data_IF_736010473824
#
_entry.id   IF_736010473824
#
_cell.length_a   1.000
_cell.length_b   1.000
_cell.length_c   1.000
_cell.angle_alpha   90.00
_cell.angle_beta   90.00
_cell.angle_gamma   90.00
#
_symmetry.space_group_name_H-M   'P 1'
#
loop_
_entity.id
_entity.type
_entity.pdbx_description
1 polymer ?
#
# COMPACT_ATOMS: atom_id res chain seq x y z
N UNK A 1 -19.23 7.51 7.00
CA UNK A 1 -18.10 7.91 7.08
C UNK A 1 -16.80 6.61 7.29
N UNK A 2 -15.54 6.96 6.79
CA UNK A 2 -14.77 6.20 7.09
C UNK A 2 -13.87 6.08 8.62
N UNK A 3 -13.85 4.47 8.64
CA UNK A 3 -13.16 3.97 9.97
C UNK A 3 -12.10 2.95 9.47
N UNK A 4 -10.59 3.03 10.27
CA UNK A 4 -9.46 2.41 9.97
C UNK A 4 -9.19 1.36 11.65
N UNK A 5 -9.15 0.06 11.01
CA UNK A 5 -8.64 -0.47 12.71
C UNK A 5 -7.45 -1.53 11.93
N UNK A 6 -7.24 -2.29 12.74
CA UNK A 6 -6.18 -3.40 12.39
C UNK A 6 -7.04 -4.55 11.82
N UNK A 7 -6.16 -5.24 11.24
CA UNK A 7 -6.64 -6.79 10.70
C UNK A 7 -7.39 -7.72 11.81
N UNK A 8 -7.99 -8.37 11.41
CA UNK A 8 -8.41 -9.47 12.10
C UNK A 8 -8.97 -10.81 11.64
N UNK A 9 -8.15 -11.74 11.78
CA UNK A 9 -8.65 -13.21 11.43
C UNK A 9 -9.99 -13.03 11.02
N UNK A 10 -10.07 -13.50 9.19
CA UNK A 10 -11.13 -13.36 8.67
C UNK A 10 -11.52 -12.57 7.50
N UNK A 11 -10.54 -11.28 7.79
CA UNK A 11 -10.37 -10.40 6.37
C UNK A 11 -10.02 -10.68 5.57
N UNK A 12 -9.07 -11.74 5.48
CA UNK A 12 -8.07 -11.95 4.00
C UNK A 12 -9.27 -12.42 3.15
N UNK A 13 -9.99 -12.79 3.10
CA UNK A 13 -11.17 -13.41 1.49
C UNK A 13 -11.53 -11.76 1.09
N UNK A 14 -11.75 -11.38 1.98
CA UNK A 14 -12.08 -9.63 1.51
C UNK A 14 -11.17 -9.16 0.83
N UNK A 15 -10.03 -8.90 1.71
CA UNK A 15 -8.82 -8.34 1.22
C UNK A 15 -8.28 -8.29 0.16
N UNK A 16 -8.03 -10.07 -0.50
CA UNK A 16 -7.57 -10.64 -1.70
C UNK A 16 -8.46 -10.08 -2.71
N UNK A 17 -9.96 -10.14 -2.51
CA UNK A 17 -11.08 -10.02 -3.75
C UNK A 17 -10.57 -8.26 -3.68
N UNK A 18 -10.19 -7.51 -2.71
CA UNK A 18 -10.15 -6.02 -2.61
C UNK A 18 -8.90 -5.78 -3.68
N UNK A 19 -8.17 -6.38 -3.07
CA UNK A 19 -6.46 -6.12 -3.83
C UNK A 19 -6.46 -6.87 -5.38
N UNK A 20 -6.95 -7.90 -6.04
CA UNK A 20 -6.93 -8.55 -7.04
C UNK A 20 -7.88 -7.42 -7.70
N UNK A 21 -8.97 -6.95 -7.71
CA UNK A 21 -10.04 -6.59 -8.24
C UNK A 21 -9.67 -4.91 -8.30
N UNK A 22 -9.08 -4.27 -7.63
CA UNK A 22 -8.32 -2.66 -8.16
C UNK A 22 -7.03 -2.98 -8.93
N UNK A 23 -6.05 -4.25 -8.62
CA UNK A 23 -5.29 -4.85 -9.79
C UNK A 23 -5.44 -4.54 -11.07
N UNK A 24 -6.68 -5.10 -11.21
CA UNK A 24 -7.36 -5.36 -12.79
C UNK A 24 -8.14 -4.14 -13.25
N UNK A 25 -8.79 -3.74 -12.32
CA UNK A 25 -9.77 -2.52 -12.74
C UNK A 25 -8.91 -1.18 -12.53
N UNK A 26 -8.13 -0.92 -12.15
CA UNK A 26 -6.92 0.24 -12.51
C UNK A 26 -5.64 0.07 -12.75
N UNK A 27 -4.91 -0.68 -11.83
CA UNK A 27 -3.66 -0.73 -12.19
C UNK A 27 -3.02 -1.17 -13.35
N UNK A 28 -4.02 -2.44 -13.76
CA UNK A 28 -3.85 -2.79 -15.10
C UNK A 28 -3.90 -2.03 -16.44
N UNK A 29 -4.12 -0.63 -16.43
CA UNK A 29 -4.27 -0.05 -17.47
C UNK A 29 -3.18 1.04 -17.80
N UNK A 30 -2.21 0.56 -16.33
CA UNK A 30 -0.64 1.43 -16.24
C UNK A 30 0.51 0.64 -16.33
N UNK A 31 0.21 -0.26 -15.65
CA UNK A 31 1.30 -1.63 -15.67
C UNK A 31 1.14 -2.31 -16.39
N UNK A 32 2.58 -2.87 -16.54
CA UNK A 32 2.54 -4.19 -17.60
C UNK A 32 1.87 -5.43 -17.24
N UNK A 33 1.45 -5.97 -18.36
CA UNK A 33 0.79 -7.24 -17.92
C UNK A 33 1.28 -8.62 -16.91
N UNK A 34 2.51 -8.71 -17.14
CA UNK A 34 3.19 -9.87 -16.74
C UNK A 34 3.26 -9.23 -15.15
N UNK A 35 3.51 -8.10 -14.77
CA UNK A 35 3.22 -7.42 -13.31
C UNK A 35 2.00 -7.87 -12.51
N UNK A 36 1.08 -7.61 -13.37
CA UNK A 36 -0.19 -7.63 -12.90
C UNK A 36 -0.67 -8.84 -12.56
N UNK A 37 -0.05 -9.65 -13.38
CA UNK A 37 -0.40 -11.38 -13.17
C UNK A 37 0.41 -12.00 -12.06
N UNK A 38 2.03 -11.37 -11.78
CA UNK A 38 2.39 -12.07 -10.69
C UNK A 38 1.99 -11.12 -9.37
N UNK A 39 1.11 -9.79 -9.41
CA UNK A 39 0.57 -9.56 -8.33
C UNK A 39 -0.51 -10.32 -7.69
N UNK A 40 -1.20 -10.43 -8.72
CA UNK A 40 -2.94 -10.87 -8.90
C UNK A 40 -2.34 -12.57 -8.21
N UNK A 41 -1.09 -13.56 -8.40
CA UNK A 41 -1.49 -14.42 -8.77
C UNK A 41 -0.50 -14.49 -6.50
N UNK A 42 0.24 -13.60 -6.64
CA UNK A 42 0.52 -13.73 -4.96
C UNK A 42 -0.31 -12.76 -4.29
N UNK A 43 -1.46 -12.38 -4.24
CA UNK A 43 -2.59 -12.05 -3.51
C UNK A 43 -3.60 -13.15 -3.27
N UNK A 44 -3.41 -14.12 -3.05
CA UNK A 44 -4.39 -15.11 -2.43
C UNK A 44 -4.70 -14.73 -1.00
N UNK A 45 -5.85 -15.03 -0.57
CA UNK A 45 -6.08 -15.03 0.49
C UNK A 45 -5.16 -16.06 1.95
N UNK A 46 -4.26 -16.63 1.83
CA UNK A 46 -3.31 -17.19 2.63
C UNK A 46 -2.46 -16.39 2.48
N UNK A 47 -2.24 -15.92 1.54
CA UNK A 47 -0.65 -14.85 1.34
C UNK A 47 -1.04 -14.01 1.85
N UNK A 48 -2.27 -12.89 1.96
CA UNK A 48 -2.83 -11.83 2.48
C UNK A 48 -2.86 -11.87 4.26
N UNK A 49 -2.89 -13.35 4.76
CA UNK A 49 -3.35 -13.44 5.84
C UNK A 49 -1.30 -13.77 6.73
N UNK A 50 -0.93 -14.32 6.07
CA UNK A 50 0.75 -14.16 6.00
C UNK A 50 1.24 -12.92 6.35
N UNK A 51 0.87 -11.94 5.02
CA UNK A 51 1.00 -10.66 5.46
C UNK A 51 0.88 -9.91 6.73
N UNK A 52 -0.53 -10.58 6.72
CA UNK A 52 -1.18 -9.47 8.10
C UNK A 52 0.12 -10.57 9.42
N UNK A 53 0.26 -11.46 9.34
CA UNK A 53 0.72 -11.96 10.44
C UNK A 53 2.39 -11.77 10.80
N UNK A 54 3.14 -10.96 9.80
CA UNK A 54 4.20 -10.19 9.65
C UNK A 54 4.57 -9.35 9.71
N UNK A 55 3.27 -8.63 9.99
CA UNK A 55 3.33 -7.02 9.40
C UNK A 55 2.34 -6.50 10.53
N UNK A 56 1.82 -4.97 10.25
CA UNK A 56 1.17 -4.53 10.60
C UNK A 56 -0.04 -4.12 9.70
N UNK A 57 -1.25 -4.71 9.38
CA UNK A 57 -2.36 -4.64 8.45
C UNK A 57 -3.35 -3.79 9.19
N UNK A 58 -3.72 -2.79 8.92
CA UNK A 58 -4.49 -2.12 8.32
C UNK A 58 -6.10 -2.02 7.43
N UNK A 59 -7.24 -2.12 7.76
CA UNK A 59 -8.43 -2.34 7.04
C UNK A 59 -9.44 -0.82 7.72
N UNK A 60 -9.45 -0.19 6.31
CA UNK A 60 -10.43 0.87 5.83
C UNK A 60 -11.71 -0.06 5.60
N UNK A 61 -12.66 0.41 6.25
CA UNK A 61 -14.06 0.52 6.62
C UNK A 61 -15.09 1.34 5.90
N UNK A 62 -16.18 1.76 5.46
CA UNK A 62 -16.80 2.61 5.24
C UNK A 62 -18.73 1.68 4.80
N UNK A 63 -18.92 2.10 5.98
CA UNK A 63 -20.30 1.81 6.87
C UNK A 63 -20.44 0.13 6.94
N UNK A 64 -19.67 0.00 7.23
CA UNK A 64 -19.39 -1.70 7.38
C UNK A 64 -18.73 -2.43 6.46
N UNK A 65 -18.82 -1.98 5.29
CA UNK A 65 -17.73 -2.32 4.54
C UNK A 65 -16.45 -2.13 3.93
N UNK A 66 -15.51 -3.09 4.02
CA UNK A 66 -14.00 -3.08 3.64
C UNK A 66 -13.51 -2.22 2.23
N UNK A 67 -12.93 -0.79 2.54
CA UNK A 67 -12.87 0.00 1.09
C UNK A 67 -11.59 -0.22 0.81
N UNK A 68 -10.44 -0.22 1.45
CA UNK A 68 -9.19 -0.05 1.65
C UNK A 68 -7.91 -0.84 2.74
N UNK A 69 -7.07 -0.83 2.43
CA UNK A 69 -6.22 -1.70 2.96
C UNK A 69 -4.70 -1.12 3.05
N UNK A 70 -3.83 -1.32 3.59
CA UNK A 70 -2.49 -0.82 3.68
C UNK A 70 -1.70 -1.72 4.92
N UNK A 71 -0.19 -2.42 4.77
CA UNK A 71 0.49 -2.52 5.51
C UNK A 71 1.47 -2.24 5.80
N UNK A 72 2.09 -2.15 6.85
CA UNK A 72 3.48 -1.90 7.40
C UNK A 72 4.52 -3.08 7.75
N UNK A 73 5.69 -2.85 7.46
CA UNK A 73 6.29 -4.09 7.97
C UNK A 73 8.04 -3.72 7.71
N UNK A 74 8.77 -4.25 8.48
CA UNK A 74 10.32 -3.69 9.05
C UNK A 74 10.94 -4.73 8.10
N UNK A 75 11.85 -3.57 7.57
CA UNK A 75 12.91 -4.28 6.16
C UNK A 75 13.93 -3.92 7.31
N UNK A 76 14.74 -3.30 8.01
CA UNK A 76 15.69 -3.05 8.67
C UNK A 76 15.90 -1.87 9.66
N UNK A 77 16.72 -1.96 10.23
CA UNK A 77 17.26 -1.41 11.53
C UNK A 77 16.38 0.58 11.26
N UNK A 78 15.72 0.71 11.61
CA UNK A 78 15.15 1.82 11.64
C UNK A 78 14.44 2.27 10.58
N UNK A 79 14.04 1.06 9.51
CA UNK A 79 13.52 1.01 8.20
C UNK A 79 11.90 0.52 8.25
N UNK A 80 11.05 0.82 7.86
CA UNK A 80 10.20 -0.02 7.26
C UNK A 80 9.63 0.60 5.93
N UNK A 81 8.95 -0.71 5.46
CA UNK A 81 8.02 -0.76 4.04
C UNK A 81 6.48 -0.59 4.16
N UNK A 82 6.47 0.53 3.34
CA UNK A 82 4.53 0.26 3.52
C UNK A 82 4.31 -0.74 1.95
N UNK A 83 3.45 -2.06 1.93
CA UNK A 83 3.25 -2.71 1.30
C UNK A 83 1.83 -2.75 1.11
N UNK A 84 1.20 -3.15 -0.04
CA UNK A 84 0.16 -4.08 -0.62
C UNK A 84 -1.05 -2.63 0.03
N UNK A 85 -0.19 -1.41 -0.54
CA UNK A 85 -1.63 -0.23 0.19
C UNK A 85 -2.58 0.14 -1.37
N UNK A 86 -3.81 -0.15 -0.90
CA UNK A 86 -4.91 -0.24 -1.84
C UNK A 86 -6.30 0.39 -1.88
N UNK A 87 -7.18 0.94 -2.41
CA UNK A 87 -8.44 1.16 -2.02
C UNK A 87 -9.34 0.47 -3.14
N UNK A 88 -10.51 0.34 -2.60
CA UNK A 88 -11.59 0.01 -3.71
C UNK A 88 -11.58 0.96 -4.83
N UNK A 89 -11.78 0.74 -6.31
CA UNK A 89 -11.92 1.70 -7.26
C UNK A 89 -12.80 3.08 -7.38
N UNK A 90 -14.00 2.44 -7.28
CA UNK A 90 -15.21 3.37 -6.25
C UNK A 90 -14.40 4.49 -4.96
N UNK A 91 -13.72 3.90 -4.62
CA UNK A 91 -12.92 4.89 -3.53
C UNK A 91 -11.91 5.51 -3.64
N UNK A 92 -11.44 5.61 -4.86
CA UNK A 92 -10.41 6.69 -5.73
C UNK A 92 -10.48 7.72 -5.77
N UNK A 93 -9.96 8.98 -5.33
CA UNK A 93 -10.25 10.07 -5.74
C UNK A 93 -11.37 10.68 -4.55
N UNK A 94 -11.29 10.20 -3.43
CA UNK A 94 -12.10 10.75 -2.32
C UNK A 94 -11.65 11.73 -1.12
N UNK A 95 -9.96 11.56 -0.71
CA UNK A 95 -9.44 11.48 0.14
C UNK A 95 -8.92 10.48 1.11
N UNK A 96 -9.49 9.53 0.44
CA UNK A 96 -9.58 8.04 1.43
C UNK A 96 -7.87 8.01 1.45
N UNK A 97 -7.59 7.55 0.59
CA UNK A 97 -5.85 7.37 0.25
C UNK A 97 -4.95 8.30 1.29
N UNK A 98 -5.25 9.25 1.36
CA UNK A 98 -4.50 10.67 2.50
C UNK A 98 -5.30 10.09 3.95
N UNK A 99 -6.36 9.65 4.59
CA UNK A 99 -6.64 9.34 5.52
C UNK A 99 -5.56 7.89 5.94
N UNK A 100 -5.90 7.00 5.27
CA UNK A 100 -5.36 5.44 5.15
C UNK A 100 -3.60 5.83 5.42
N UNK A 101 -2.88 7.00 4.67
CA UNK A 101 -1.32 6.66 4.76
C UNK A 101 -1.20 7.74 5.78
N UNK A 102 -2.05 8.50 6.64
CA UNK A 102 -2.03 8.96 7.84
C UNK A 102 -1.88 8.03 8.99
N UNK A 103 -2.54 6.71 9.15
CA UNK A 103 -2.75 5.89 9.93
C UNK A 103 -1.63 5.35 9.81
N UNK A 104 -1.32 4.75 8.49
CA UNK A 104 -0.18 3.97 8.78
C UNK A 104 1.27 4.33 8.31
N UNK A 105 1.56 5.52 8.49
CA UNK A 105 2.91 6.63 8.90
C UNK A 105 2.38 6.55 10.27
N UNK A 106 1.62 6.58 11.02
CA UNK A 106 1.79 6.43 12.49
C UNK A 106 1.27 5.49 13.30
N UNK A 107 1.84 4.30 12.61
CA UNK A 107 2.12 3.46 13.03
C UNK A 107 3.32 3.39 13.95
N UNK A 108 3.46 2.69 14.96
CA UNK A 108 4.75 2.45 15.83
C UNK A 108 5.86 2.12 14.95
N UNK A 109 6.19 0.94 14.34
CA UNK A 109 7.17 1.32 13.51
C UNK A 109 7.56 2.42 12.81
N UNK A 110 6.49 2.77 11.90
CA UNK A 110 7.11 3.84 11.07
C UNK A 110 7.61 5.27 11.90
N UNK A 111 6.91 5.44 13.07
CA UNK A 111 7.40 6.82 14.18
C UNK A 111 8.39 6.57 14.54
N UNK A 112 9.31 4.94 14.39
CA UNK A 112 10.51 4.86 14.84
C UNK A 112 11.37 4.73 13.76
N UNK A 113 10.87 4.83 12.83
CA UNK A 113 12.09 4.27 11.37
C UNK A 113 12.26 5.70 11.04
N UNK A 114 13.49 6.01 10.79
CA UNK A 114 14.29 6.65 10.00
C UNK A 114 14.23 7.30 8.39
N UNK A 115 13.48 5.80 7.97
CA UNK A 115 13.13 5.61 6.40
C UNK A 115 12.21 5.01 6.32
N UNK A 116 10.95 5.80 5.80
CA UNK A 116 9.28 4.51 5.17
C UNK A 116 9.80 5.04 3.82
N UNK A 117 10.02 3.48 3.43
CA UNK A 117 10.23 3.40 1.76
C UNK A 117 8.92 2.54 1.27
N UNK A 118 8.48 2.39 0.34
CA UNK A 118 7.48 2.04 -0.71
C UNK A 118 8.08 1.65 -2.33
N UNK A 119 7.34 0.65 -2.42
CA UNK A 119 7.27 0.86 -4.50
C UNK A 119 6.28 1.49 -5.08
N UNK A 120 6.11 2.72 -5.92
CA UNK A 120 4.92 3.13 -6.79
C UNK A 120 4.70 2.74 -8.07
N UNK A 121 3.46 2.53 -8.12
CA UNK A 121 2.78 2.19 -9.55
C UNK A 121 2.71 3.14 -9.85
N UNK A 122 2.91 3.65 -11.51
CA UNK A 122 3.10 5.12 -12.38
C UNK A 122 1.78 5.66 -11.54
N UNK A 123 0.65 4.89 -11.65
CA UNK A 123 -0.65 6.14 -11.29
C UNK A 123 -0.87 6.65 -10.09
N UNK A 124 0.36 6.05 -8.88
CA UNK A 124 0.10 6.85 -8.09
C UNK A 124 1.61 7.78 -7.35
N UNK A 125 2.22 8.18 -8.45
CA UNK A 125 3.47 8.61 -8.09
C UNK A 125 3.13 10.00 -7.31
N UNK A 126 1.97 10.88 -7.70
CA UNK A 126 1.87 12.35 -7.53
C UNK A 126 1.11 11.80 -6.67
N UNK A 127 0.84 11.09 -5.69
CA UNK A 127 -0.08 10.76 -4.58
C UNK A 127 0.95 10.79 -3.46
N UNK A 128 2.03 10.06 -3.95
CA UNK A 128 3.08 9.93 -2.95
C UNK A 128 3.95 10.78 -3.04
N UNK A 129 4.24 11.92 -4.05
CA UNK A 129 5.14 13.10 -4.13
C UNK A 129 4.22 14.35 -3.22
N UNK A 130 3.57 14.50 -3.41
CA UNK A 130 2.40 15.01 -2.39
C UNK A 130 2.32 15.05 -0.90
N UNK A 131 2.73 13.67 -0.66
CA UNK A 131 2.66 13.09 1.04
C UNK A 131 4.69 13.06 1.18
N UNK A 132 5.49 13.81 0.62
CA UNK A 132 6.46 13.77 0.58
C UNK A 132 7.70 12.71 0.35
N UNK A 133 7.07 11.54 -0.40
CA UNK A 133 7.97 10.63 -0.93
C UNK A 133 9.03 11.18 -2.01
N UNK A 134 9.98 10.83 -2.36
CA UNK A 134 10.58 10.51 -3.20
C UNK A 134 11.28 9.66 -3.50
N UNK A 135 12.05 9.45 -5.17
CA UNK A 135 13.09 8.66 -5.51
C UNK A 135 14.22 9.11 -5.58
N UNK A 136 15.50 8.59 -4.74
CA UNK A 136 16.36 8.41 -4.29
C UNK A 136 17.20 8.93 -4.82
N UNK A 137 17.02 8.48 -6.57
CA UNK A 137 18.02 8.97 -7.48
C UNK A 137 17.23 9.93 -8.21
N UNK A 138 16.12 10.53 -7.49
CA UNK A 138 15.10 11.59 -8.24
C UNK A 138 14.18 11.07 -10.09
N UNK A 139 14.67 9.44 -9.94
CA UNK A 139 13.77 9.21 -11.43
C UNK A 139 12.07 9.51 -11.05
N UNK A 140 11.21 9.89 -12.09
CA UNK A 140 9.87 9.70 -12.28
C UNK A 140 9.45 8.87 -13.08
N UNK A 141 10.25 7.74 -13.77
CA UNK A 141 9.83 7.09 -14.34
C UNK A 141 10.24 5.57 -13.40
N UNK A 142 9.61 4.83 -14.30
CA UNK A 142 9.69 3.15 -13.74
C UNK A 142 11.22 2.72 -14.11
N UNK A 143 12.42 2.11 -13.35
CA UNK A 143 13.13 1.47 -13.47
C UNK A 143 13.02 0.58 -14.12
N UNK A 144 14.49 -0.88 -14.96
CA UNK A 144 14.36 -1.82 -15.93
C UNK A 144 13.69 -2.96 -15.55
N UNK A 145 13.47 -2.70 -14.01
CA UNK A 145 13.17 -4.07 -13.27
C UNK A 145 11.18 -3.25 -12.74
N UNK A 146 10.97 -2.73 -13.57
CA UNK A 146 8.94 -2.78 -14.08
C UNK A 146 9.11 -1.61 -12.44
N UNK A 147 10.14 -1.33 -11.32
CA UNK A 147 9.57 -0.85 -10.46
C UNK A 147 10.41 0.78 -9.98
N UNK A 148 9.46 1.73 -8.87
CA UNK A 148 9.61 2.90 -8.40
C UNK A 148 9.60 2.99 -7.65
N UNK A 149 10.82 2.57 -6.99
CA UNK A 149 11.04 3.27 -5.25
C UNK A 149 10.70 4.52 -5.10
N UNK A 150 10.03 4.84 -3.38
CA UNK A 150 10.10 6.28 -3.18
C UNK A 150 10.37 6.26 -1.45
N UNK A 151 10.81 6.49 -1.09
CA UNK A 151 11.62 7.04 0.16
C UNK A 151 10.84 8.18 0.62
N UNK A 152 11.03 8.35 1.98
CA UNK A 152 10.19 9.18 3.20
C UNK A 152 11.31 9.19 4.31
N UNK A 153 12.29 10.33 4.43
CA UNK A 153 13.43 10.05 5.46
C UNK A 153 13.11 11.38 6.50
N UNK A 154 12.70 10.88 8.18
CA UNK A 154 12.73 11.71 8.99
C UNK A 154 13.94 12.33 9.10
N UNK A 155 13.55 13.36 9.49
CA UNK A 155 14.80 14.97 9.48
C UNK A 155 15.22 14.49 10.85
N UNK A 156 16.09 14.13 11.53
CA UNK A 156 16.55 14.02 13.00
C UNK A 156 17.81 15.40 13.49
#
# INVERSE_FOLDING_TARGET
MAEIRRYIPGDEDTLSVLLRRTLLEVNAHYCPQGEIEWLYNRYTPESVAQIAADGHTYVMTEGGAIVGTGTVIVTGELECEIIAAFLLPEAIGRGLGTQLFEVLEADEWCEDANRIWLTSSVNALDFYEKRGYVNPCGYRTRGADGLLTMEKRKKR
#
